data_IF_599326480554
#
_entry.id   IF_599326480554
#
_cell.length_a   1.000
_cell.length_b   1.000
_cell.length_c   1.000
_cell.angle_alpha   90.00
_cell.angle_beta   90.00
_cell.angle_gamma   90.00
#
_symmetry.space_group_name_H-M   'P 1'
#
loop_
_entity.id
_entity.type
_entity.pdbx_description
1 polymer ?
#
# COMPACT_ATOMS: atom_id res chain seq x y z
N UNK A 1 30.60 41.65 -42.58
CA UNK A 1 30.00 42.56 -41.75
C UNK A 1 28.79 42.41 -40.98
N UNK A 2 27.84 42.23 -42.98
CA UNK A 2 26.66 42.55 -42.54
C UNK A 2 26.00 41.23 -42.19
N UNK A 3 26.49 40.69 -42.60
CA UNK A 3 25.75 38.77 -42.41
C UNK A 3 26.06 38.06 -40.73
N UNK A 4 27.31 39.33 -40.19
CA UNK A 4 27.83 38.60 -38.42
C UNK A 4 26.56 39.58 -37.62
N UNK A 5 26.46 40.95 -38.36
CA UNK A 5 25.22 41.31 -36.97
C UNK A 5 23.88 40.73 -37.45
N UNK A 6 23.47 40.12 -38.70
CA UNK A 6 21.95 39.51 -38.88
C UNK A 6 21.98 38.08 -38.18
N UNK A 7 23.27 37.59 -37.54
CA UNK A 7 23.57 36.22 -37.38
C UNK A 7 22.98 36.48 -35.57
N UNK A 8 23.79 37.35 -35.04
CA UNK A 8 24.00 38.30 -34.03
C UNK A 8 22.58 38.76 -33.13
N UNK A 9 21.92 39.46 -34.15
CA UNK A 9 20.48 39.80 -33.83
C UNK A 9 19.56 39.12 -33.52
N UNK A 10 19.68 37.83 -34.88
CA UNK A 10 18.65 36.78 -34.74
C UNK A 10 18.91 36.04 -33.38
N UNK A 11 19.91 35.16 -33.16
CA UNK A 11 20.73 34.67 -31.67
C UNK A 11 19.74 35.30 -30.62
N UNK A 12 20.08 36.76 -29.95
CA UNK A 12 19.56 37.76 -29.41
C UNK A 12 17.74 37.54 -29.30
N UNK A 13 17.42 37.75 -30.52
CA UNK A 13 16.13 37.75 -30.54
C UNK A 13 15.09 36.41 -29.78
N UNK A 14 16.11 35.10 -29.98
CA UNK A 14 16.04 34.06 -29.86
C UNK A 14 16.09 33.93 -28.56
N UNK A 15 17.27 34.09 -27.70
CA UNK A 15 17.64 34.14 -26.27
C UNK A 15 16.50 34.48 -25.35
N UNK A 16 16.23 35.57 -26.11
CA UNK A 16 15.44 36.80 -25.06
C UNK A 16 13.83 35.90 -25.35
N UNK A 17 13.57 35.67 -26.52
CA UNK A 17 12.01 34.44 -26.38
C UNK A 17 12.18 32.96 -25.43
N UNK A 18 13.34 32.63 -25.59
CA UNK A 18 13.62 31.56 -25.33
C UNK A 18 13.73 31.94 -23.57
N UNK A 19 13.98 32.90 -22.90
CA UNK A 19 14.16 33.31 -21.54
C UNK A 19 12.99 33.51 -21.24
N UNK A 20 12.18 34.50 -21.97
CA UNK A 20 10.87 34.75 -21.36
C UNK A 20 9.91 33.78 -21.33
N UNK A 21 9.90 32.42 -22.37
CA UNK A 21 9.21 31.58 -21.98
C UNK A 21 9.42 30.21 -20.83
N UNK A 22 11.04 30.50 -20.60
CA UNK A 22 11.51 29.52 -19.71
C UNK A 22 10.54 30.42 -18.06
N UNK A 23 10.84 31.71 -17.85
CA UNK A 23 10.89 32.24 -16.83
C UNK A 23 9.11 32.26 -16.69
N UNK A 24 8.49 32.23 -18.11
CA UNK A 24 7.14 32.20 -17.84
C UNK A 24 6.42 31.00 -17.56
N UNK A 25 6.91 29.55 -18.39
CA UNK A 25 6.43 28.05 -17.62
C UNK A 25 7.21 27.77 -16.05
N UNK A 26 8.30 28.53 -15.87
CA UNK A 26 8.88 28.23 -14.25
C UNK A 26 8.38 29.31 -13.52
N UNK A 27 7.00 30.13 -13.51
CA UNK A 27 6.45 31.16 -13.01
C UNK A 27 4.97 30.16 -12.83
N UNK A 28 4.67 29.44 -13.90
CA UNK A 28 2.88 28.59 -13.80
C UNK A 28 3.49 27.22 -13.56
N UNK A 29 4.45 26.48 -13.69
CA UNK A 29 4.67 25.21 -13.20
C UNK A 29 5.50 25.13 -12.03
N UNK A 30 6.07 26.21 -12.19
CA UNK A 30 7.03 26.16 -10.54
C UNK A 30 6.51 26.70 -9.44
N UNK A 31 5.22 27.43 -9.17
CA UNK A 31 4.78 28.50 -8.62
C UNK A 31 2.99 28.25 -8.73
N UNK A 32 2.43 28.61 -10.05
CA UNK A 32 0.91 28.59 -10.06
C UNK A 32 0.36 27.36 -9.73
N UNK A 33 0.69 26.75 -10.09
CA UNK A 33 0.52 24.43 -10.67
C UNK A 33 0.74 24.73 -9.34
N UNK A 34 1.46 23.88 -8.55
CA UNK A 34 1.66 23.62 -7.44
C UNK A 34 1.00 24.37 -6.38
N UNK A 35 0.81 26.00 -6.61
CA UNK A 35 -0.23 26.38 -5.07
C UNK A 35 -1.48 26.08 -5.30
N UNK A 36 -2.15 26.01 -6.52
CA UNK A 36 -3.31 25.11 -7.47
C UNK A 36 -3.49 24.09 -6.40
N UNK A 37 -2.80 23.07 -6.84
CA UNK A 37 -2.95 21.39 -6.47
C UNK A 37 -2.79 21.85 -4.86
N UNK A 38 -1.76 22.39 -4.21
CA UNK A 38 -1.88 22.41 -2.74
C UNK A 38 -3.17 23.29 -2.20
N UNK A 39 -3.68 24.06 -2.64
CA UNK A 39 -5.23 24.68 -2.45
C UNK A 39 -6.27 23.45 -2.18
N UNK A 40 -6.47 22.72 -3.54
CA UNK A 40 -7.08 22.15 -3.89
C UNK A 40 -6.64 20.70 -2.96
N UNK A 41 -5.83 20.23 -2.29
CA UNK A 41 -5.53 18.97 -1.95
C UNK A 41 -6.31 19.72 -0.01
N UNK A 42 -6.43 20.75 -0.02
CA UNK A 42 -7.09 21.22 1.15
C UNK A 42 -8.23 21.03 1.31
N UNK A 43 -9.37 20.26 0.81
CA UNK A 43 -10.74 20.24 0.39
C UNK A 43 -10.43 18.81 1.12
N UNK A 44 -9.85 17.89 1.18
CA UNK A 44 -9.15 16.41 1.81
C UNK A 44 -8.33 16.54 2.01
N UNK A 45 -8.11 17.07 3.47
CA UNK A 45 -6.67 17.20 3.96
C UNK A 45 -5.92 15.63 4.51
N UNK A 46 -6.94 14.73 4.63
CA UNK A 46 -6.80 13.60 5.30
C UNK A 46 -6.09 12.52 3.98
N UNK A 47 -6.40 12.37 3.34
CA UNK A 47 -5.75 11.92 1.92
C UNK A 47 -4.29 12.84 1.61
N UNK A 48 -4.18 14.34 1.41
CA UNK A 48 -3.10 14.95 0.96
C UNK A 48 -2.31 14.63 2.20
N UNK A 49 -2.29 14.48 3.59
CA UNK A 49 -1.47 14.23 4.72
C UNK A 49 -1.04 12.70 4.53
N UNK A 50 -1.35 11.77 3.84
CA UNK A 50 -0.79 10.59 3.91
C UNK A 50 -1.87 9.27 4.71
N UNK A 51 -3.20 9.65 4.20
CA UNK A 51 -4.53 9.10 4.88
C UNK A 51 -3.86 8.29 6.17
N UNK A 52 -3.25 9.17 7.54
CA UNK A 52 -3.19 8.20 8.34
C UNK A 52 -4.39 7.62 9.65
N UNK A 53 -3.34 6.84 9.85
CA UNK A 53 -4.31 5.92 10.98
C UNK A 53 -3.77 6.06 12.38
N UNK A 54 -4.85 6.22 12.93
CA UNK A 54 -4.75 6.95 14.54
C UNK A 54 -5.50 6.17 15.03
N UNK A 55 -5.00 5.86 16.14
CA UNK A 55 -5.30 4.85 17.44
C UNK A 55 -6.27 5.55 18.15
N UNK A 56 -6.97 4.76 19.23
CA UNK A 56 -8.12 5.76 20.25
C UNK A 56 -7.44 6.60 21.15
N UNK A 57 -5.86 6.55 21.08
CA UNK A 57 -5.09 7.74 22.22
C UNK A 57 -4.69 8.94 21.37
N UNK A 58 -5.29 8.91 20.07
CA UNK A 58 -4.84 10.00 19.08
C UNK A 58 -3.16 9.79 18.54
N UNK A 59 -2.94 8.50 18.73
CA UNK A 59 -1.36 8.60 18.29
C UNK A 59 -1.48 7.99 16.59
N UNK A 60 -0.67 8.14 16.09
CA UNK A 60 -0.46 8.06 14.15
C UNK A 60 0.50 6.66 14.62
N UNK A 61 -0.48 5.57 14.14
CA UNK A 61 -0.04 4.61 14.18
C UNK A 61 0.79 3.69 12.94
N UNK A 62 0.27 4.95 11.38
CA UNK A 62 0.80 4.27 10.47
C UNK A 62 -0.15 4.81 9.01
N UNK A 63 -0.67 4.28 8.17
CA UNK A 63 -1.19 4.68 6.92
C UNK A 63 -1.98 3.54 6.49
N UNK A 64 -3.39 4.26 6.06
CA UNK A 64 -4.20 3.17 5.38
C UNK A 64 -3.79 2.62 3.71
N UNK A 65 -2.99 3.68 3.62
CA UNK A 65 -2.16 3.12 2.17
C UNK A 65 -0.88 2.10 1.70
N UNK A 66 -0.44 2.29 3.29
CA UNK A 66 0.84 1.25 3.09
C UNK A 66 0.16 0.27 4.49
N UNK A 67 0.59 -1.47 3.85
CA UNK A 67 0.64 -2.68 4.02
C UNK A 67 1.90 -2.87 4.85
N UNK A 68 1.83 -2.80 6.13
CA UNK A 68 2.69 -3.64 6.55
C UNK A 68 2.49 -4.91 7.12
N UNK A 69 2.90 -5.86 7.20
CA UNK A 69 2.44 -7.14 7.82
C UNK A 69 3.50 -7.26 8.88
N UNK A 70 2.74 -7.49 10.59
CA UNK A 70 3.35 -8.11 11.40
C UNK A 70 4.14 -9.77 11.60
N UNK A 71 5.35 -9.75 12.07
CA UNK A 71 5.76 -11.11 12.01
C UNK A 71 5.97 -11.51 13.17
N UNK A 72 5.31 -12.44 13.51
CA UNK A 72 5.14 -13.07 15.19
C UNK A 72 6.42 -14.55 14.82
N UNK A 73 7.21 -14.83 16.22
CA UNK A 73 8.07 -15.87 16.31
C UNK A 73 7.07 -16.96 15.69
N UNK A 74 8.15 -18.02 15.25
CA UNK A 74 7.30 -19.68 14.81
C UNK A 74 6.84 -19.91 16.46
N UNK A 75 5.61 -20.69 15.86
CA UNK A 75 4.50 -21.11 16.75
C UNK A 75 4.18 -20.20 18.17
N UNK A 76 4.54 -18.98 18.27
CA UNK A 76 3.71 -17.94 18.53
C UNK A 76 2.47 -17.37 18.78
N UNK A 77 1.76 -16.61 19.79
CA UNK A 77 0.37 -16.83 19.20
C UNK A 77 0.65 -15.56 18.31
N UNK A 78 -0.24 -15.67 17.43
CA UNK A 78 -0.49 -14.75 15.81
C UNK A 78 -1.99 -14.17 16.06
N UNK A 79 -2.27 -12.93 16.89
CA UNK A 79 -3.19 -12.38 16.42
C UNK A 79 -4.03 -11.51 15.42
N UNK A 80 -2.74 -11.19 14.47
CA UNK A 80 -2.85 -9.97 13.42
C UNK A 80 -3.33 -10.57 12.29
N UNK A 81 -4.73 -9.85 11.59
CA UNK A 81 -4.65 -10.25 10.12
C UNK A 81 -3.54 -9.76 9.60
N UNK A 82 -3.01 -11.19 8.64
CA UNK A 82 -2.23 -10.86 7.56
C UNK A 82 -2.22 -10.12 5.84
N UNK A 83 -1.17 -9.73 5.59
CA UNK A 83 -1.51 -9.09 4.33
C UNK A 83 -0.92 -9.70 3.40
N UNK A 84 -0.58 -9.23 1.99
CA UNK A 84 0.03 -10.04 0.80
C UNK A 84 1.29 -9.38 0.88
N UNK A 85 2.30 -9.39 1.74
CA UNK A 85 3.50 -8.64 1.39
C UNK A 85 4.44 -9.65 1.06
N UNK A 86 5.37 -9.21 0.39
CA UNK A 86 6.12 -10.37 -0.30
C UNK A 86 7.70 -9.73 0.67
N UNK A 87 8.24 -11.38 0.76
CA UNK A 87 9.76 -11.78 0.94
C UNK A 87 10.62 -11.56 0.13
N UNK A 88 11.57 -11.04 0.46
CA UNK A 88 12.65 -11.45 -0.96
C UNK A 88 12.77 -12.65 -0.75
N UNK A 89 13.59 -13.30 -2.01
CA UNK A 89 13.93 -14.86 -2.31
C UNK A 89 14.56 -15.96 -0.79
N UNK A 90 13.60 -16.47 -0.60
CA UNK A 90 13.59 -17.71 0.61
C UNK A 90 12.89 -17.34 1.97
N UNK A 91 12.14 -16.04 1.84
CA UNK A 91 11.13 -15.98 2.67
C UNK A 91 9.43 -15.37 2.28
N UNK A 92 9.26 -16.67 2.40
CA UNK A 92 7.58 -16.71 1.64
C UNK A 92 6.40 -15.46 2.25
N UNK A 93 6.93 -14.61 3.40
CA UNK A 93 6.36 -13.57 3.67
C UNK A 93 7.27 -12.61 4.90
N UNK A 94 7.23 -11.09 4.82
CA UNK A 94 7.54 -10.21 5.34
C UNK A 94 7.19 -8.82 6.08
N UNK A 95 7.46 -8.52 7.05
CA UNK A 95 7.09 -7.42 7.31
C UNK A 95 6.77 -6.11 6.43
N UNK A 96 7.53 -6.08 5.47
CA UNK A 96 7.53 -5.29 4.30
C UNK A 96 8.47 -4.15 4.80
N UNK A 97 9.07 -2.96 3.45
CA UNK A 97 10.05 -2.22 4.05
C UNK A 97 9.30 -0.74 3.25
N UNK A 98 8.63 0.36 4.10
CA UNK A 98 8.29 1.45 3.39
C UNK A 98 8.86 2.48 2.65
N UNK A 99 10.07 2.22 2.84
CA UNK A 99 11.64 3.18 1.94
C UNK A 99 11.72 2.18 0.55
N UNK A 100 11.16 1.58 0.22
CA UNK A 100 11.52 0.25 -0.50
C UNK A 100 9.81 -0.05 -1.05
N UNK A 101 9.57 0.47 -1.74
CA UNK A 101 8.14 0.36 -2.74
C UNK A 101 8.62 -0.81 -4.05
N UNK A 102 8.48 -1.81 -4.22
CA UNK A 102 8.98 -2.66 -5.22
C UNK A 102 8.25 -3.96 -5.95
N UNK A 103 7.56 -4.37 -7.08
CA UNK A 103 7.35 -5.42 -7.45
C UNK A 103 8.32 -6.11 -7.75
N UNK A 104 7.69 -7.78 -7.44
CA UNK A 104 8.90 -8.69 -7.60
C UNK A 104 9.54 -8.59 -9.84
N UNK A 105 8.70 -8.30 -10.38
CA UNK A 105 8.87 -8.22 -11.98
C UNK A 105 8.85 -9.30 -12.52
N UNK A 106 8.24 -10.65 -11.55
CA UNK A 106 8.86 -11.95 -12.41
C UNK A 106 7.34 -11.99 -13.84
N UNK A 107 7.45 -12.47 -14.63
CA UNK A 107 6.91 -13.20 -15.85
C UNK A 107 6.38 -14.11 -15.59
N UNK A 108 5.06 -14.18 -16.30
CA UNK A 108 3.96 -15.46 -16.21
C UNK A 108 4.75 -17.20 -15.77
N UNK A 109 5.58 -17.21 -16.41
CA UNK A 109 6.46 -18.21 -16.52
C UNK A 109 7.71 -18.26 -15.92
N UNK A 110 7.69 -17.78 -15.07
CA UNK A 110 9.37 -17.39 -14.24
C UNK A 110 9.01 -19.09 -13.15
N UNK A 111 10.13 -19.52 -12.94
CA UNK A 111 10.50 -20.74 -12.17
C UNK A 111 10.47 -20.17 -10.97
N UNK A 112 10.81 -18.95 -10.59
CA UNK A 112 11.12 -17.89 -9.48
C UNK A 112 9.83 -17.95 -8.85
N UNK A 113 8.80 -17.39 -9.32
CA UNK A 113 7.39 -16.76 -9.66
C UNK A 113 6.50 -17.91 -8.88
N UNK A 114 6.95 -19.14 -9.67
CA UNK A 114 6.16 -20.71 -9.56
C UNK A 114 7.03 -20.71 -8.03
N UNK A 115 7.67 -21.51 -7.61
CA UNK A 115 8.36 -21.74 -6.40
C UNK A 115 8.04 -20.65 -5.04
N UNK A 116 7.61 -19.11 -5.40
CA UNK A 116 7.81 -18.34 -4.69
C UNK A 116 5.87 -18.25 -3.98
N UNK A 117 4.79 -18.82 -5.25
CA UNK A 117 3.55 -19.34 -5.06
C UNK A 117 3.43 -20.30 -4.15
N UNK A 118 4.27 -21.56 -4.87
CA UNK A 118 4.39 -22.72 -3.54
C UNK A 118 4.62 -22.69 -2.46
N UNK A 119 5.90 -22.23 -1.76
CA UNK A 119 6.16 -21.81 -0.61
C UNK A 119 4.99 -21.15 0.14
N UNK A 120 4.45 -19.53 -0.26
CA UNK A 120 3.69 -18.99 0.30
C UNK A 120 1.90 -19.72 0.44
N UNK A 121 1.87 -20.67 -0.49
CA UNK A 121 0.60 -21.19 -0.62
C UNK A 121 0.90 -22.44 0.46
N UNK A 122 2.11 -23.23 1.33
CA UNK A 122 2.49 -24.07 1.77
C UNK A 122 2.65 -23.52 2.99
N UNK A 123 3.09 -21.91 3.16
CA UNK A 123 3.27 -21.43 4.27
C UNK A 123 1.83 -21.03 5.23
N UNK A 124 0.96 -20.18 4.24
CA UNK A 124 -0.28 -19.27 4.83
C UNK A 124 -1.15 -21.03 4.98
N UNK A 125 -1.48 -21.92 3.92
CA UNK A 125 -2.04 -23.45 4.66
C UNK A 125 -2.17 -23.42 6.01
N UNK A 126 -0.34 -23.90 6.46
CA UNK A 126 0.35 -24.22 7.49
C UNK A 126 -0.58 -23.30 8.59
N UNK A 127 -0.12 -22.21 8.44
CA UNK A 127 -0.02 -21.28 9.34
C UNK A 127 -1.89 -21.10 9.60
N UNK A 128 -2.94 -20.99 8.70
CA UNK A 128 -4.38 -20.83 8.21
C UNK A 128 -5.03 -22.41 8.96
N UNK A 129 -4.24 -23.63 9.20
CA UNK A 129 -4.26 -25.28 9.45
C UNK A 129 -5.67 -25.24 8.28
N UNK A 130 -5.21 -25.27 7.18
CA UNK A 130 -6.00 -25.43 6.20
C UNK A 130 -5.59 -26.49 5.04
N UNK A 131 -6.57 -27.25 3.87
CA UNK A 131 -5.20 -27.65 2.75
C UNK A 131 -4.59 -26.43 1.60
N UNK A 132 -3.89 -26.37 0.98
CA UNK A 132 -3.30 -25.68 0.24
C UNK A 132 -4.08 -25.22 -0.85
N UNK A 133 -5.24 -25.81 -1.86
CA UNK A 133 -6.33 -25.48 -2.36
C UNK A 133 -7.06 -24.50 -2.17
N UNK A 134 -7.04 -24.52 -0.66
CA UNK A 134 -7.92 -23.86 -0.15
C UNK A 134 -7.04 -22.12 0.31
N UNK A 135 -6.25 -21.98 0.27
CA UNK A 135 -5.49 -20.84 0.28
C UNK A 135 -6.13 -19.93 -1.61
N UNK A 136 -6.58 -18.47 -1.14
CA UNK A 136 -7.21 -17.86 -2.11
C UNK A 136 -5.59 -17.25 -3.08
N UNK A 137 -5.78 -16.92 -4.19
CA UNK A 137 -4.48 -16.41 -5.67
C UNK A 137 -4.50 -15.56 -5.31
N UNK A 138 -5.15 -14.41 -4.83
CA UNK A 138 -4.28 -13.35 -4.25
C UNK A 138 -3.70 -13.25 -3.13
N UNK A 139 -3.66 -14.18 -2.11
CA UNK A 139 -3.16 -14.60 -1.03
C UNK A 139 -1.56 -15.21 -1.06
N UNK A 140 -1.45 -15.46 -2.24
CA UNK A 140 -0.21 -16.21 -2.86
C UNK A 140 0.67 -15.05 -3.91
N UNK A 141 -0.30 -14.19 -4.41
CA UNK A 141 0.20 -13.22 -5.08
C UNK A 141 0.86 -11.64 -4.95
N UNK A 142 1.95 -11.29 -5.07
CA UNK A 142 2.49 -9.84 -4.69
C UNK A 142 1.79 -8.35 -5.44
N UNK A 143 1.98 -7.98 -4.41
CA UNK A 143 1.39 -6.12 -5.56
C UNK A 143 2.44 -5.80 -5.65
N UNK A 144 1.98 -4.89 -6.71
CA UNK A 144 2.87 -4.05 -7.52
C UNK A 144 3.68 -3.17 -6.97
N UNK A 145 3.61 -2.47 -5.92
CA UNK A 145 3.95 -1.94 -4.64
C UNK A 145 4.98 -2.58 -4.12
N UNK A 146 4.49 -4.12 -3.93
CA UNK A 146 5.26 -4.73 -2.13
C UNK A 146 4.59 -4.27 -1.16
N UNK A 147 3.74 -3.20 -0.47
CA UNK A 147 3.05 -2.46 0.36
C UNK A 147 1.86 -2.24 0.04
N UNK A 148 1.17 -3.26 -0.84
CA UNK A 148 -0.29 -3.46 -0.66
C UNK A 148 -0.97 -3.60 0.72
N UNK A 149 -1.59 -2.01 1.24
CA UNK A 149 -2.42 -3.02 2.75
C UNK A 149 -3.83 -3.95 2.72
N UNK A 150 -3.95 -4.06 1.43
CA UNK A 150 -5.61 -4.69 0.68
C UNK A 150 -5.41 -6.26 0.36
N UNK A 151 -6.50 -6.95 1.01
CA UNK A 151 -6.64 -8.11 0.47
C UNK A 151 -7.95 -8.79 0.48
N UNK A 152 -8.64 -9.39 -0.25
CA UNK A 152 -9.44 -9.91 -0.70
C UNK A 152 -10.06 -10.36 0.34
N UNK A 153 -11.58 -10.41 0.13
CA UNK A 153 -12.66 -10.72 0.92
C UNK A 153 -12.20 -12.27 1.77
N UNK A 154 -12.27 -12.97 0.63
CA UNK A 154 -11.68 -14.19 0.34
C UNK A 154 -10.71 -14.51 1.57
N UNK A 155 -9.60 -14.24 1.34
CA UNK A 155 -8.72 -14.36 2.28
C UNK A 155 -8.44 -14.11 3.08
N UNK A 156 -9.38 -12.67 3.58
CA UNK A 156 -9.62 -12.16 5.04
C UNK A 156 -10.34 -13.39 6.07
N UNK A 157 -10.91 -14.16 5.20
CA UNK A 157 -12.52 -15.22 5.53
C UNK A 157 -11.27 -15.92 6.27
N UNK A 158 -10.71 -16.67 5.33
CA UNK A 158 -9.80 -17.80 5.70
C UNK A 158 -9.05 -17.40 6.84
N UNK A 159 -8.58 -16.32 7.70
CA UNK A 159 -7.74 -16.37 8.87
C UNK A 159 -9.20 -16.03 10.35
N UNK A 160 -10.08 -15.68 9.86
CA UNK A 160 -11.21 -16.01 10.46
C UNK A 160 -10.78 -16.76 11.74
N UNK A 161 -11.06 -17.97 11.89
CA UNK A 161 -10.80 -18.48 12.72
C UNK A 161 -9.93 -19.12 13.51
N UNK A 162 -8.20 -18.31 12.97
CA UNK A 162 -7.14 -17.95 13.89
C UNK A 162 -7.42 -16.76 14.23
N UNK A 163 -7.84 -15.56 13.85
CA UNK A 163 -7.64 -14.19 14.36
C UNK A 163 -9.05 -14.45 15.41
N UNK A 164 -10.12 -15.32 15.71
CA UNK A 164 -10.95 -15.44 16.93
C UNK A 164 -10.44 -16.34 17.76
N UNK A 165 -9.26 -17.47 17.59
CA UNK A 165 -9.06 -17.89 18.84
C UNK A 165 -8.02 -17.32 19.47
N UNK A 166 -6.86 -16.43 18.89
CA UNK A 166 -6.09 -15.99 19.40
C UNK A 166 -6.13 -14.17 20.03
N UNK A 167 -7.26 -13.78 19.34
CA UNK A 167 -7.75 -12.08 19.82
C UNK A 167 -9.06 -12.46 21.10
N UNK A 168 -9.28 -13.77 21.58
CA UNK A 168 -10.32 -14.59 22.02
C UNK A 168 -12.11 -13.38 21.98
N UNK A 169 -12.15 -13.74 20.77
CA UNK A 169 -13.41 -13.18 20.13
C UNK A 169 -14.16 -14.42 19.40
N UNK A 170 -15.71 -13.64 19.05
CA UNK A 170 -16.27 -14.49 18.36
C UNK A 170 -16.28 -14.67 17.45
N UNK A 171 -15.82 -15.45 16.34
CA UNK A 171 -16.13 -15.63 14.59
C UNK A 171 -17.00 -14.49 13.96
N UNK A 172 -18.07 -14.34 14.60
CA UNK A 172 -18.91 -13.28 13.91
C UNK A 172 -18.93 -11.98 14.28
N UNK A 173 -18.07 -11.52 15.17
CA UNK A 173 -17.38 -10.22 16.15
C UNK A 173 -15.95 -10.14 14.52
N UNK A 174 -15.36 -10.70 14.61
CA UNK A 174 -14.27 -10.83 13.77
C UNK A 174 -14.58 -10.52 12.37
N UNK A 175 -15.81 -10.99 11.92
CA UNK A 175 -16.40 -10.63 10.60
C UNK A 175 -16.99 -9.48 10.30
N UNK A 176 -17.26 -9.20 11.58
CA UNK A 176 -18.20 -7.61 11.47
C UNK A 176 -16.95 -6.56 11.75
N UNK A 177 -15.84 -7.16 12.15
CA UNK A 177 -14.57 -5.98 12.08
C UNK A 177 -14.32 -5.88 10.58
N UNK A 178 -13.89 -7.28 9.78
CA UNK A 178 -13.55 -7.32 8.78
C UNK A 178 -14.73 -6.30 7.55
N UNK A 179 -16.16 -6.79 7.90
CA UNK A 179 -17.28 -6.07 7.32
C UNK A 179 -16.90 -4.64 6.97
N UNK A 180 -16.64 -3.98 8.78
CA UNK A 180 -16.48 -2.55 8.69
C UNK A 180 -15.45 -1.84 8.04
N UNK A 181 -14.48 -2.36 7.51
CA UNK A 181 -12.91 -2.22 6.92
C UNK A 181 -13.33 -2.79 5.71
N UNK A 182 -14.25 -3.47 4.32
CA UNK A 182 -14.03 -3.97 3.64
C UNK A 182 -14.96 -2.68 2.71
N UNK A 183 -14.09 -2.33 1.37
CA UNK A 183 -14.41 -1.39 0.64
C UNK A 183 -15.21 -1.96 -0.46
N UNK A 184 -16.36 -1.77 -1.05
CA UNK A 184 -16.70 -2.31 -2.12
C UNK A 184 -16.31 -1.92 -3.38
N UNK A 185 -16.95 -2.36 -4.36
CA UNK A 185 -16.11 -1.61 -5.79
C UNK A 185 -16.44 0.01 -5.96
N UNK A 186 -15.39 0.85 -6.47
CA UNK A 186 -15.87 1.92 -7.17
C UNK A 186 -16.96 2.06 -7.93
N UNK A 187 -17.99 2.90 -7.51
CA UNK A 187 -19.08 2.80 -8.49
C UNK A 187 -19.92 2.12 -8.41
N UNK A 188 -19.65 1.50 -7.63
CA UNK A 188 -20.64 -0.20 -8.01
C UNK A 188 -20.22 -1.27 -9.13
N UNK A 189 -18.91 -0.61 -10.06
CA UNK A 189 -18.84 -1.49 -11.22
C UNK A 189 -16.96 -1.67 -10.90
N UNK A 190 -16.33 -0.60 -10.65
CA UNK A 190 -14.89 -0.30 -10.89
C UNK A 190 -14.00 -1.54 -9.67
N UNK A 191 -13.49 -1.94 -10.04
CA UNK A 191 -12.40 -2.89 -9.25
C UNK A 191 -12.93 -4.23 -8.20
N UNK A 192 -12.25 -4.95 -7.82
CA UNK A 192 -12.80 -5.50 -6.50
C UNK A 192 -13.11 -5.13 -5.47
N UNK A 193 -13.89 -5.88 -4.71
CA UNK A 193 -13.74 -5.07 -2.71
C UNK A 193 -12.51 -6.04 -2.47
N UNK A 194 -11.99 -5.05 -1.31
CA UNK A 194 -11.14 -5.59 -0.70
C UNK A 194 -10.80 -4.89 0.72
N UNK A 195 -10.26 -5.79 1.18
CA UNK A 195 -10.18 -5.76 2.96
C UNK A 195 -9.04 -4.69 3.20
N UNK A 196 -8.75 -3.61 4.54
CA UNK A 196 -7.78 -3.00 4.71
C UNK A 196 -7.36 -3.39 6.03
N UNK A 197 -6.21 -4.04 5.59
CA UNK A 197 -5.75 -5.25 6.98
C UNK A 197 -5.19 -3.85 7.98
N UNK A 198 -4.37 -3.13 7.77
CA UNK A 198 -4.22 -2.25 9.16
C UNK A 198 -5.23 -1.72 9.62
N UNK A 199 -6.57 -1.20 9.15
CA UNK A 199 -7.27 -0.54 10.00
C UNK A 199 -8.45 -2.00 10.53
N UNK A 200 -8.19 -3.09 10.13
CA UNK A 200 -8.89 -4.33 10.84
C UNK A 200 -7.88 -4.59 12.16
N UNK A 201 -6.82 -4.71 12.03
CA UNK A 201 -5.58 -4.91 12.77
C UNK A 201 -5.71 -4.20 14.23
N UNK A 202 -6.05 -2.15 13.98
CA UNK A 202 -6.08 -1.81 14.23
C UNK A 202 -7.51 -1.69 15.00
N UNK A 203 -8.55 -1.58 14.48
CA UNK A 203 -9.75 -2.02 15.58
C UNK A 203 -9.47 -3.52 16.42
N UNK A 204 -8.69 -4.73 16.20
CA UNK A 204 -8.23 -5.70 17.18
C UNK A 204 -7.58 -5.41 18.37
N UNK A 205 -7.06 -4.04 18.35
CA UNK A 205 -6.91 -3.34 19.54
C UNK A 205 -4.84 -3.04 19.32
N UNK A 206 -4.37 -3.84 17.99
CA UNK A 206 -3.07 -4.32 18.01
C UNK A 206 -2.21 -3.48 17.24
N UNK A 207 -2.10 -1.75 18.11
CA UNK A 207 -1.34 -0.55 17.42
C UNK A 207 0.40 -0.84 17.58
N UNK A 208 0.86 0.06 17.61
CA UNK A 208 2.50 0.19 18.18
C UNK A 208 2.40 0.27 19.56
N UNK A 209 3.06 -0.04 20.19
CA UNK A 209 3.22 -0.08 21.65
C UNK A 209 3.69 1.22 21.82
N UNK A 210 4.05 2.37 20.55
CA UNK A 210 5.05 3.31 21.38
C UNK A 210 4.15 3.97 20.21
N UNK A 211 3.73 5.41 20.83
CA UNK A 211 3.50 6.73 20.57
C UNK A 211 4.34 7.23 19.78
N UNK A 212 4.19 7.65 18.07
CA UNK A 212 4.87 9.11 17.64
C UNK A 212 4.50 10.00 17.10
N UNK A 213 4.21 10.96 18.08
CA UNK A 213 3.49 11.98 18.79
C UNK A 213 4.87 13.08 17.67
N UNK A 214 3.99 13.30 16.74
CA UNK A 214 4.85 14.64 15.96
C UNK A 214 3.75 16.21 16.20
#
# INVERSE_FOLDING_TARGET
VSKMKMIVTGLLRQSVAALGMLLGLTLILGFAYPAAVWAISRVDSSSAEGSRLVDASGCVVGSSLIGLDPQVPAGGPDPYLHARVLGAEGAPMVTGDPSASAASNQGPNSVILLDNIEDRRAFIADREGVAPQAVPADAVTGSGSGLDPHISPAYAELQVPRLARENRLSPEVIRSLIAAHTQGRQWGFLGEPSVDVPSVNLALGHGPATCHTR
#
